data_IF_149883821210
#
_entry.id   IF_149883821210
#
_cell.length_a   1.000
_cell.length_b   1.000
_cell.length_c   1.000
_cell.angle_alpha   90.00
_cell.angle_beta   90.00
_cell.angle_gamma   90.00
#
_symmetry.space_group_name_H-M   'P 1'
#
loop_
_entity.id
_entity.type
_entity.pdbx_description
1 polymer ?
#
# COMPACT_ATOMS: atom_id res chain seq x y z
N UNK A 1 -25.16 -18.60 1.78
CA UNK A 1 -24.60 -17.80 3.27
C UNK A 1 -23.28 -17.14 2.84
N UNK A 2 -23.78 -15.87 3.44
CA UNK A 2 -22.28 -14.42 3.28
C UNK A 2 -21.34 -15.14 4.00
N UNK A 3 -20.13 -14.86 3.07
CA UNK A 3 -18.98 -14.50 3.73
C UNK A 3 -18.43 -13.15 4.03
N UNK A 4 -17.88 -12.96 5.20
CA UNK A 4 -17.18 -11.71 5.58
C UNK A 4 -16.02 -11.14 5.10
N UNK A 5 -15.43 -10.54 3.79
CA UNK A 5 -14.36 -10.50 3.39
C UNK A 5 -14.11 -8.67 3.62
N UNK A 6 -12.86 -8.49 4.42
CA UNK A 6 -12.02 -7.24 4.30
C UNK A 6 -11.28 -7.24 3.18
N UNK A 7 -11.70 -5.75 2.94
CA UNK A 7 -10.85 -5.39 1.63
C UNK A 7 -10.26 -3.65 2.27
N UNK A 8 -8.97 -3.69 2.83
CA UNK A 8 -8.19 -2.84 2.02
C UNK A 8 -8.03 -1.82 1.03
N UNK A 9 -7.96 -0.55 0.64
CA UNK A 9 -7.65 0.05 -0.61
C UNK A 9 -6.08 -0.20 -0.72
N UNK A 10 -5.59 -0.73 -2.09
CA UNK A 10 -4.49 -1.11 -2.26
C UNK A 10 -3.77 -0.07 -3.78
N UNK A 11 -3.04 0.85 -3.29
CA UNK A 11 -2.09 1.53 -4.48
C UNK A 11 -1.91 0.47 -5.73
N UNK A 12 -1.67 1.38 -6.85
CA UNK A 12 -1.84 1.04 -8.10
C UNK A 12 -0.46 1.28 -8.11
N UNK A 13 0.15 -0.15 -8.47
CA UNK A 13 1.87 0.05 -8.90
C UNK A 13 2.12 -0.31 -10.53
N UNK A 14 2.73 0.15 -10.68
CA UNK A 14 3.11 0.35 -12.50
C UNK A 14 4.20 -0.69 -12.12
N UNK A 15 4.84 -1.03 -13.51
CA UNK A 15 5.96 -1.94 -13.45
C UNK A 15 7.12 -0.80 -13.37
N UNK A 16 6.90 0.61 -13.74
CA UNK A 16 8.03 1.62 -13.50
C UNK A 16 7.72 1.84 -12.28
N UNK A 17 6.65 2.10 -11.18
CA UNK A 17 6.59 2.44 -9.73
C UNK A 17 7.28 1.43 -8.56
N UNK A 18 6.89 0.30 -9.14
CA UNK A 18 7.44 -1.12 -8.77
C UNK A 18 9.03 -0.93 -8.84
N UNK A 19 9.42 -0.88 -9.83
CA UNK A 19 11.09 -0.49 -10.07
C UNK A 19 11.71 0.60 -9.19
N UNK A 20 10.79 1.67 -9.55
CA UNK A 20 11.65 2.86 -8.55
C UNK A 20 11.58 2.33 -7.32
N UNK A 21 10.67 2.17 -6.73
CA UNK A 21 10.49 1.51 -5.29
C UNK A 21 11.61 0.71 -4.66
N UNK A 22 11.82 -0.18 -5.59
CA UNK A 22 12.83 -1.39 -5.69
C UNK A 22 14.73 -0.91 -5.65
N UNK A 23 14.49 -0.13 -6.53
CA UNK A 23 16.06 1.05 -6.72
C UNK A 23 15.70 1.73 -5.27
N UNK A 24 15.06 2.70 -4.71
CA UNK A 24 15.00 3.16 -3.61
C UNK A 24 15.13 2.29 -2.20
N UNK A 25 14.86 0.90 -2.36
CA UNK A 25 14.79 0.17 -1.36
C UNK A 25 16.21 -0.20 -1.10
N UNK A 26 17.04 -0.43 -2.11
CA UNK A 26 18.58 -1.23 -2.10
C UNK A 26 19.25 0.21 -1.92
N UNK A 27 19.02 0.98 -2.52
CA UNK A 27 20.26 2.09 -2.14
C UNK A 27 20.07 2.59 -0.35
N UNK A 28 18.58 2.24 0.17
CA UNK A 28 18.86 2.15 1.73
C UNK A 28 19.18 0.63 2.52
N UNK A 29 19.93 -0.01 1.53
CA UNK A 29 20.95 -1.35 2.63
C UNK A 29 21.85 -0.97 2.57
N UNK A 30 22.63 -1.13 3.73
CA UNK A 30 24.17 -1.31 3.35
C UNK A 30 24.65 -2.52 3.03
N UNK A 31 26.09 -2.31 2.94
CA UNK A 31 26.89 -3.77 2.25
C UNK A 31 26.75 -4.29 3.28
N UNK A 32 26.89 -4.25 4.41
CA UNK A 32 26.31 -5.47 5.85
C UNK A 32 24.85 -5.91 5.77
N UNK A 33 24.21 -5.37 4.97
CA UNK A 33 22.45 -5.90 5.17
C UNK A 33 21.78 -5.19 6.20
N UNK A 34 22.53 -4.18 6.87
CA UNK A 34 21.57 -3.51 7.33
C UNK A 34 20.71 -2.06 6.57
N UNK A 35 19.85 -1.95 7.36
CA UNK A 35 19.43 -0.89 7.05
C UNK A 35 19.47 0.55 7.57
N UNK A 36 19.33 1.28 6.32
CA UNK A 36 20.04 2.86 7.03
C UNK A 36 19.07 3.73 7.93
N UNK A 37 19.26 3.74 9.39
CA UNK A 37 18.42 4.27 10.16
C UNK A 37 18.04 5.47 9.73
N UNK A 38 18.76 6.99 8.93
CA UNK A 38 18.04 8.05 8.31
C UNK A 38 17.91 8.72 9.23
N UNK A 39 18.83 9.13 10.53
CA UNK A 39 18.70 10.05 11.40
C UNK A 39 18.80 11.14 11.19
N UNK A 40 19.72 11.76 10.35
CA UNK A 40 19.44 12.54 9.20
C UNK A 40 18.40 13.12 8.28
N UNK A 41 17.73 12.46 8.02
CA UNK A 41 16.25 12.77 7.15
C UNK A 41 15.47 13.33 8.10
N UNK A 42 14.49 14.29 7.07
CA UNK A 42 13.80 14.58 8.00
C UNK A 42 12.16 14.42 6.87
N UNK A 43 11.09 13.18 7.46
CA UNK A 43 10.13 12.73 6.66
C UNK A 43 8.95 13.84 6.72
N UNK A 44 8.02 14.43 5.91
CA UNK A 44 7.34 15.05 5.95
C UNK A 44 5.93 14.29 5.05
N UNK A 45 5.01 13.93 6.00
CA UNK A 45 3.38 13.63 4.91
C UNK A 45 2.51 14.41 4.75
N UNK A 46 1.83 14.58 3.87
CA UNK A 46 0.44 15.20 4.08
C UNK A 46 -0.83 14.49 3.93
N UNK A 47 -1.46 13.75 4.61
CA UNK A 47 -2.21 13.07 5.43
C UNK A 47 -3.72 13.65 5.37
N UNK A 48 -4.14 13.89 3.52
CA UNK A 48 -5.57 13.75 3.39
C UNK A 48 -7.00 13.11 4.12
N UNK A 49 -7.50 13.31 5.05
CA UNK A 49 -8.21 11.99 5.49
C UNK A 49 -9.68 12.34 4.51
N UNK A 50 -9.66 10.60 3.90
CA UNK A 50 -9.95 10.14 2.82
C UNK A 50 -11.91 10.52 2.91
N UNK A 51 -12.32 10.53 1.96
CA UNK A 51 -13.91 10.25 1.50
C UNK A 51 -14.13 9.07 1.74
N UNK A 52 -13.13 8.03 1.53
CA UNK A 52 -13.70 6.12 1.96
C UNK A 52 -13.04 5.85 2.87
N UNK A 53 -13.69 4.85 3.65
CA UNK A 53 -12.69 4.18 4.91
C UNK A 53 -11.40 3.42 4.26
N UNK A 54 -10.13 3.22 4.84
CA UNK A 54 -8.80 2.69 4.53
C UNK A 54 -9.29 1.30 4.68
N UNK A 55 -9.97 0.22 5.48
CA UNK A 55 -10.64 -0.67 5.21
C UNK A 55 -12.04 -0.86 5.51
N UNK A 56 -12.63 -1.81 4.61
CA UNK A 56 -13.73 -1.74 4.97
C UNK A 56 -13.93 -3.47 4.78
N UNK A 57 -15.20 -4.00 5.48
CA UNK A 57 -15.70 -5.35 5.39
C UNK A 57 -16.64 -5.44 4.47
N UNK A 58 -17.17 -6.15 3.70
CA UNK A 58 -18.18 -6.57 2.90
C UNK A 58 -18.63 -7.67 3.21
N UNK A 59 -20.04 -8.06 2.79
CA UNK A 59 -20.74 -9.23 2.92
C UNK A 59 -21.21 -9.61 1.53
N UNK A 60 -20.72 -10.85 1.24
CA UNK A 60 -20.53 -11.39 -0.35
C UNK A 60 -21.38 -12.83 0.11
N UNK A 61 -22.16 -12.71 -1.21
CA UNK A 61 -23.01 -14.16 -1.64
C UNK A 61 -22.33 -14.80 -2.31
N UNK A 62 -22.57 -16.01 -2.04
CA UNK A 62 -22.03 -17.20 -2.91
C UNK A 62 -21.89 -17.22 -3.98
N UNK A 63 -20.81 -17.24 -4.66
CA UNK A 63 -20.03 -17.22 -6.12
C UNK A 63 -19.69 -15.19 -6.43
N UNK A 64 -19.94 -14.61 -5.65
CA UNK A 64 -19.56 -13.51 -5.20
C UNK A 64 -18.16 -13.27 -5.71
N UNK A 65 -17.48 -12.16 -6.64
CA UNK A 65 -15.87 -11.29 -6.45
C UNK A 65 -15.78 -10.57 -5.67
N UNK A 66 -14.84 -11.08 -5.12
CA UNK A 66 -13.78 -9.94 -4.14
C UNK A 66 -13.50 -8.50 -4.61
N UNK A 67 -14.05 -7.62 -4.03
CA UNK A 67 -14.22 -6.02 -4.77
C UNK A 67 -12.65 -5.47 -4.49
N UNK A 68 -12.16 -4.87 -5.81
CA UNK A 68 -10.91 -4.67 -5.79
C UNK A 68 -10.84 -3.34 -5.35
N UNK A 69 -10.25 -3.20 -4.45
CA UNK A 69 -10.32 -1.73 -3.99
C UNK A 69 -8.45 -1.24 -4.32
N UNK A 70 -8.95 0.01 -5.35
CA UNK A 70 -7.47 0.14 -5.66
C UNK A 70 -7.49 1.68 -6.15
N UNK A 71 -6.78 2.82 -5.22
CA UNK A 71 -6.54 3.96 -5.93
C UNK A 71 -5.23 4.14 -6.36
N UNK A 72 -4.68 5.19 -6.97
CA UNK A 72 -3.62 6.40 -6.97
C UNK A 72 -2.67 6.63 -6.29
N UNK A 73 -2.02 6.13 -5.33
CA UNK A 73 -1.46 7.27 -4.43
C UNK A 73 -0.85 8.20 -5.34
N UNK A 74 -1.38 9.85 -4.55
CA UNK A 74 -0.50 10.80 -5.34
C UNK A 74 0.85 10.89 -5.02
#
# INVERSE_FOLDING_TARGET
MFRAHSSAVKPILTKANMYARLKFAMEKVGSNMVLDAMLDVVHLDEKWFYITQQKRTFYLAPGEEEPQRKCKSK
#
